data_IF_712922937633
#
_entry.id   IF_712922937633
#
_cell.length_a   1.000
_cell.length_b   1.000
_cell.length_c   1.000
_cell.angle_alpha   90.00
_cell.angle_beta   90.00
_cell.angle_gamma   90.00
#
_symmetry.space_group_name_H-M   'P 1'
#
loop_
_entity.id
_entity.type
_entity.pdbx_description
1 polymer ?
#
# COMPACT_ATOMS: atom_id res chain seq x y z
N UNK A 1 -46.26 -40.43 4.13
CA UNK A 1 -46.32 -39.26 3.96
C UNK A 1 -45.22 -38.64 4.55
N UNK A 2 -43.68 -38.83 3.31
CA UNK A 2 -42.64 -38.81 3.65
C UNK A 2 -42.68 -37.16 3.87
N UNK A 3 -42.09 -36.34 4.82
CA UNK A 3 -41.56 -34.86 4.74
C UNK A 3 -39.66 -34.80 4.66
N UNK A 4 -39.71 -34.34 2.59
CA UNK A 4 -38.40 -34.03 2.72
C UNK A 4 -38.39 -33.00 3.21
N UNK A 5 -37.31 -33.29 4.21
CA UNK A 5 -36.71 -31.47 4.54
C UNK A 5 -35.27 -31.22 3.89
N UNK A 6 -35.46 -30.29 3.25
CA UNK A 6 -34.46 -29.56 2.51
C UNK A 6 -33.51 -28.77 3.25
N UNK A 7 -31.98 -29.05 3.43
CA UNK A 7 -31.43 -27.74 4.72
C UNK A 7 -31.19 -27.24 3.61
N UNK A 8 -31.68 -25.90 4.13
CA UNK A 8 -31.33 -24.54 3.65
C UNK A 8 -29.65 -24.38 3.44
N UNK A 9 -29.13 -24.19 2.64
CA UNK A 9 -27.58 -23.92 2.49
C UNK A 9 -27.44 -22.58 2.74
N UNK A 10 -28.14 -22.06 4.19
CA UNK A 10 -27.48 -20.58 4.44
C UNK A 10 -25.83 -20.75 4.49
N UNK A 11 -25.31 -19.63 4.05
CA UNK A 11 -23.58 -19.85 4.44
C UNK A 11 -23.65 -19.84 6.25
N UNK A 12 -23.45 -20.70 6.51
CA UNK A 12 -23.05 -20.15 8.44
C UNK A 12 -21.79 -19.32 8.72
N UNK A 13 -22.27 -18.03 8.77
CA UNK A 13 -21.35 -17.12 9.55
C UNK A 13 -20.31 -17.59 10.34
N UNK A 14 -19.42 -17.22 9.50
CA UNK A 14 -18.02 -17.83 10.50
C UNK A 14 -17.66 -17.46 12.11
N UNK A 15 -17.62 -18.24 12.83
CA UNK A 15 -17.01 -17.62 14.11
C UNK A 15 -16.14 -16.33 14.16
N UNK A 16 -16.16 -15.34 15.01
CA UNK A 16 -14.84 -14.46 14.85
C UNK A 16 -13.67 -14.94 14.87
N UNK A 17 -13.44 -16.03 15.62
CA UNK A 17 -11.76 -16.81 15.34
C UNK A 17 -11.76 -17.43 14.10
N UNK A 18 -12.43 -17.40 13.14
CA UNK A 18 -12.80 -18.07 12.04
C UNK A 18 -12.56 -16.84 10.77
N UNK A 19 -12.75 -16.05 11.15
CA UNK A 19 -12.65 -15.03 9.88
C UNK A 19 -11.45 -14.55 9.22
N UNK A 20 -11.16 -14.63 8.31
CA UNK A 20 -9.82 -14.28 7.82
C UNK A 20 -8.69 -12.81 8.50
N UNK A 21 -7.49 -12.63 8.93
CA UNK A 21 -7.43 -11.93 9.50
C UNK A 21 -6.15 -10.87 8.08
N UNK A 22 -6.89 -9.51 8.11
CA UNK A 22 -5.81 -8.63 7.59
C UNK A 22 -5.38 -7.46 8.26
N UNK A 23 -4.64 -7.01 7.15
CA UNK A 23 -4.07 -5.50 7.87
C UNK A 23 -4.15 -4.56 6.48
N UNK A 24 -4.27 -3.51 7.26
CA UNK A 24 -4.03 -2.30 6.16
C UNK A 24 -3.28 -1.41 6.43
N UNK A 25 -2.62 -1.42 5.01
CA UNK A 25 -0.99 -0.65 5.56
C UNK A 25 -1.41 0.40 4.38
N UNK A 26 -0.96 1.37 4.40
CA UNK A 26 0.33 2.71 4.18
C UNK A 26 0.88 2.39 3.57
N UNK A 27 0.61 3.23 2.36
CA UNK A 27 1.98 2.88 1.42
C UNK A 27 2.22 4.29 0.83
N UNK A 28 3.25 4.58 0.62
CA UNK A 28 3.68 6.13 -0.12
C UNK A 28 4.37 5.47 -1.75
N UNK A 29 4.25 6.58 -2.39
CA UNK A 29 4.60 6.46 -3.89
C UNK A 29 4.66 7.56 -4.22
N UNK A 30 5.48 7.18 -6.02
CA UNK A 30 6.06 8.20 -6.16
C UNK A 30 5.30 9.10 -7.28
N UNK A 31 5.57 10.18 -7.90
CA UNK A 31 4.86 11.21 -8.07
C UNK A 31 4.61 10.94 -9.64
N UNK A 32 5.17 9.94 -10.26
CA UNK A 32 4.43 9.57 -11.04
C UNK A 32 4.03 8.75 -11.85
N UNK A 33 2.89 8.35 -10.49
CA UNK A 33 1.79 7.48 -10.30
C UNK A 33 0.76 8.35 -10.29
N UNK A 34 -0.01 8.62 -11.14
CA UNK A 34 -0.79 9.70 -11.73
C UNK A 34 -2.33 9.18 -11.94
N UNK A 35 -2.84 7.47 -11.41
CA UNK A 35 -4.15 7.15 -11.77
C UNK A 35 -3.85 6.21 -10.60
N UNK A 36 -5.02 5.67 -10.11
CA UNK A 36 -5.77 4.30 -9.76
C UNK A 36 -5.56 2.89 -10.34
N UNK A 37 -5.52 3.10 -11.68
CA UNK A 37 -5.32 2.07 -12.33
C UNK A 37 -3.58 2.08 -12.47
N UNK A 38 -2.91 2.50 -12.32
CA UNK A 38 -1.48 2.95 -13.01
C UNK A 38 -0.50 2.25 -11.20
N UNK A 39 -1.71 2.94 -10.26
CA UNK A 39 -0.74 2.34 -9.16
C UNK A 39 -1.01 0.66 -9.13
N UNK A 40 -2.31 0.32 -9.54
CA UNK A 40 -2.95 -1.19 -9.42
C UNK A 40 -2.13 -2.35 -10.41
N UNK A 41 -1.77 -1.55 -11.29
CA UNK A 41 -0.33 -2.14 -12.37
C UNK A 41 0.53 -2.22 -11.76
N UNK A 42 1.58 -0.91 -11.41
CA UNK A 42 2.48 -1.31 -10.95
C UNK A 42 2.79 -2.30 -9.56
N UNK A 43 1.96 -2.11 -8.67
CA UNK A 43 1.63 -2.69 -7.28
C UNK A 43 1.48 -3.97 -7.46
N UNK A 44 0.36 -4.47 -8.42
CA UNK A 44 0.40 -5.86 -9.13
C UNK A 44 1.91 -6.66 -9.26
N UNK A 45 2.60 -5.82 -10.27
CA UNK A 45 3.61 -6.30 -10.53
C UNK A 45 4.52 -6.71 -9.66
N UNK A 46 4.87 -5.52 -8.84
CA UNK A 46 6.28 -5.94 -7.61
C UNK A 46 5.42 -7.18 -6.63
N UNK A 47 4.70 -7.24 -6.34
CA UNK A 47 3.83 -8.23 -5.58
C UNK A 47 3.83 -9.31 -6.23
N UNK A 48 4.34 -9.12 -7.42
CA UNK A 48 3.77 -10.57 -8.53
C UNK A 48 3.01 -11.83 -8.46
N UNK A 49 1.22 -11.38 -8.01
CA UNK A 49 0.94 -12.30 -7.79
C UNK A 49 1.06 -13.17 -5.99
N UNK A 50 2.31 -12.90 -5.13
CA UNK A 50 2.48 -13.75 -4.23
C UNK A 50 1.04 -13.66 -3.19
N UNK A 51 0.47 -12.66 -3.13
CA UNK A 51 -0.35 -12.42 -2.31
C UNK A 51 -1.41 -12.06 -2.62
N UNK A 52 -3.06 -12.49 -1.85
CA UNK A 52 -4.18 -11.28 -2.18
C UNK A 52 -4.28 -10.07 -1.64
N UNK A 53 -4.39 -9.14 -2.10
CA UNK A 53 -4.35 -7.10 -1.76
C UNK A 53 -5.84 -6.94 -2.90
N UNK A 54 -5.69 -5.74 -2.15
CA UNK A 54 -7.27 -4.96 -2.73
C UNK A 54 -6.88 -3.18 -2.34
N UNK A 55 -6.80 -2.64 -3.08
CA UNK A 55 -6.64 -1.10 -2.97
C UNK A 55 -7.84 -0.76 -2.93
N UNK A 56 -7.67 0.54 -1.53
CA UNK A 56 -9.21 0.86 -0.89
C UNK A 56 -8.66 2.60 -1.30
N UNK A 57 -7.87 3.31 -0.56
CA UNK A 57 -7.68 4.71 -0.94
C UNK A 57 -6.44 4.71 -1.94
N UNK A 58 -6.32 5.81 -2.90
CA UNK A 58 -5.34 6.42 -3.43
C UNK A 58 -5.58 8.50 -3.80
N UNK A 59 -4.18 8.37 -3.26
CA UNK A 59 -4.36 9.84 -3.59
C UNK A 59 -3.50 10.39 -4.66
N UNK A 60 -2.79 10.76 -5.59
CA UNK A 60 -1.87 10.95 -6.99
C UNK A 60 -1.57 12.28 -5.96
N UNK A 61 0.07 12.23 -5.63
CA UNK A 61 0.72 13.82 -6.33
C UNK A 61 -0.17 14.94 -6.92
N UNK A 62 -0.23 16.10 -6.52
CA UNK A 62 -0.42 17.07 -7.35
C UNK A 62 0.72 17.50 -8.32
N UNK A 63 0.83 17.26 -9.72
CA UNK A 63 1.39 17.71 -10.90
C UNK A 63 1.41 19.07 -10.41
N UNK A 64 2.43 20.08 -10.40
CA UNK A 64 2.82 21.01 -10.82
C UNK A 64 2.61 21.12 -12.09
N UNK A 65 1.89 21.59 -12.37
CA UNK A 65 1.39 22.29 -13.55
C UNK A 65 2.12 23.83 -13.41
N UNK A 66 3.13 24.50 -13.89
CA UNK A 66 2.96 25.97 -13.92
C UNK A 66 2.01 26.86 -14.89
N UNK A 67 0.58 26.75 -14.57
CA UNK A 67 -0.42 27.26 -15.21
C UNK A 67 -1.23 27.70 -13.86
N UNK A 68 -0.76 29.39 -13.80
CA UNK A 68 -1.29 30.16 -12.95
C UNK A 68 -2.44 30.44 -12.62
N UNK A 69 -2.89 30.53 -11.44
CA UNK A 69 -4.01 31.30 -10.71
C UNK A 69 -4.95 30.64 -9.47
N UNK A 70 -4.93 30.79 -8.56
CA UNK A 70 -5.76 30.76 -7.43
C UNK A 70 -6.67 29.96 -6.64
N UNK A 71 -5.95 29.53 -5.55
CA UNK A 71 -6.50 29.76 -3.64
C UNK A 71 -5.79 30.49 -2.97
N UNK A 72 -6.33 31.48 -2.62
CA UNK A 72 -6.12 32.32 -1.35
C UNK A 72 -6.53 31.16 0.07
N UNK A 73 -5.65 30.50 0.60
CA UNK A 73 -5.69 29.95 1.91
C UNK A 73 -4.02 30.04 2.41
N UNK A 74 -3.94 30.70 3.35
CA UNK A 74 -2.75 30.67 4.22
C UNK A 74 -2.79 29.44 4.64
N UNK A 75 -1.36 28.68 4.66
CA UNK A 75 -0.36 28.29 5.84
C UNK A 75 0.91 28.58 5.86
N UNK A 76 2.13 28.74 6.29
CA UNK A 76 3.16 29.02 6.51
C UNK A 76 4.10 28.01 5.89
N UNK A 77 4.77 27.85 6.39
CA UNK A 77 6.46 26.78 5.78
C UNK A 77 6.81 26.47 4.73
N UNK A 78 7.72 26.99 4.26
CA UNK A 78 8.66 26.24 2.98
C UNK A 78 9.15 24.68 3.28
N UNK A 79 8.40 24.04 2.55
CA UNK A 79 8.81 22.84 2.23
C UNK A 79 8.91 22.25 1.12
N UNK A 80 9.95 22.26 -0.02
CA UNK A 80 10.27 21.35 -1.01
C UNK A 80 10.20 20.30 -1.03
N UNK A 81 8.69 20.01 -0.43
CA UNK A 81 8.03 18.67 -0.32
C UNK A 81 7.74 18.03 -1.53
N UNK A 82 8.36 16.56 -1.63
CA UNK A 82 8.53 15.90 -2.85
C UNK A 82 7.18 15.24 -2.75
N UNK A 83 5.74 15.27 -3.51
CA UNK A 83 4.87 15.21 -2.92
C UNK A 83 4.72 13.85 -3.63
N UNK A 84 4.64 13.41 -2.36
CA UNK A 84 4.81 11.58 -2.94
C UNK A 84 3.31 11.86 -2.75
N UNK A 85 2.68 10.21 -4.00
CA UNK A 85 1.58 10.01 -3.70
C UNK A 85 1.46 8.97 -2.43
N UNK A 86 0.18 8.65 -1.67
CA UNK A 86 -0.49 7.90 -0.36
C UNK A 86 -1.73 7.13 -0.93
N UNK A 87 -1.68 5.51 -0.89
CA UNK A 87 -2.56 4.94 -0.69
C UNK A 87 -2.54 3.84 0.87
N UNK A 88 -4.32 3.13 0.46
CA UNK A 88 -4.22 2.33 1.75
C UNK A 88 -4.34 1.06 0.78
N UNK A 89 -3.64 0.12 1.23
CA UNK A 89 -4.28 -1.28 0.80
C UNK A 89 -4.67 -2.09 1.78
N UNK A 90 -5.08 -3.43 1.19
CA UNK A 90 -5.34 -4.24 2.47
C UNK A 90 -4.75 -5.76 1.99
N UNK A 91 -4.29 -6.39 2.41
CA UNK A 91 -3.39 -7.61 2.92
C UNK A 91 -3.99 -8.63 4.01
N UNK A 92 -3.58 -9.84 3.67
CA UNK A 92 -3.47 -11.03 4.39
C UNK A 92 -2.89 -10.42 5.50
N UNK A 93 -3.22 -10.62 6.75
CA UNK A 93 -2.15 -10.47 8.09
C UNK A 93 -0.63 -11.30 7.51
N UNK A 94 -0.98 -12.47 7.25
CA UNK A 94 0.25 -13.70 7.25
C UNK A 94 1.00 -12.94 6.66
N UNK A 95 0.90 -12.32 5.09
CA UNK A 95 1.51 -11.96 4.30
C UNK A 95 2.02 -10.65 4.05
N UNK A 96 1.59 -10.08 5.27
CA UNK A 96 2.44 -8.39 6.20
C UNK A 96 3.76 -8.22 6.12
N UNK A 97 4.51 -9.47 6.51
CA UNK A 97 5.65 -9.78 6.46
C UNK A 97 6.46 -10.01 5.40
N UNK A 98 6.06 -10.50 4.51
CA UNK A 98 6.44 -10.79 2.67
C UNK A 98 6.53 -9.24 2.10
N UNK A 99 5.43 -8.47 2.72
CA UNK A 99 5.60 -6.89 1.98
C UNK A 99 6.57 -6.36 2.24
N UNK A 100 6.73 -6.27 3.73
CA UNK A 100 7.76 -5.69 4.68
C UNK A 100 8.93 -5.51 4.25
N UNK A 101 8.78 -6.94 3.53
CA UNK A 101 10.81 -7.54 3.04
C UNK A 101 11.16 -6.82 1.77
N UNK A 102 9.92 -7.16 1.05
CA UNK A 102 9.84 -6.37 -0.03
C UNK A 102 10.34 -4.51 -0.58
N UNK A 103 9.87 -4.04 0.20
CA UNK A 103 10.13 -2.45 0.57
C UNK A 103 11.83 -2.14 1.56
N UNK A 104 11.66 -3.05 2.48
CA UNK A 104 12.99 -3.10 2.89
C UNK A 104 14.28 -3.45 2.22
N UNK A 105 14.25 -4.32 1.39
CA UNK A 105 16.12 -4.53 0.80
C UNK A 105 16.53 -3.33 -0.43
N UNK A 106 15.60 -2.10 0.05
CA UNK A 106 16.21 -1.06 -0.99
C UNK A 106 16.83 -0.10 -0.09
N UNK A 107 16.89 0.07 1.09
CA UNK A 107 17.70 1.16 1.95
C UNK A 107 18.95 0.66 2.32
N UNK A 108 19.62 -0.13 1.74
CA UNK A 108 21.39 -0.43 1.76
C UNK A 108 21.93 0.85 1.51
N UNK A 109 21.95 1.76 1.88
CA UNK A 109 22.98 2.42 1.87
C UNK A 109 23.10 3.22 2.87
N UNK A 110 24.29 2.43 4.05
CA UNK A 110 24.68 2.94 5.12
C UNK A 110 26.33 1.95 5.24
N UNK A 111 27.53 3.42 4.89
CA UNK A 111 28.70 3.24 5.07
C UNK A 111 29.04 2.57 6.54
N UNK A 112 29.45 1.45 5.90
CA UNK A 112 30.34 0.99 7.50
C UNK A 112 31.12 -0.49 6.96
N UNK A 113 32.38 -0.27 7.07
CA UNK A 113 33.41 -1.34 6.68
C UNK A 113 33.08 -3.00 6.71
N UNK A 114 32.67 -3.59 6.01
CA UNK A 114 33.14 -4.60 6.21
C UNK A 114 33.28 -5.55 4.60
N UNK A 115 34.41 -5.78 4.06
CA UNK A 115 34.95 -6.63 2.98
C UNK A 115 34.17 -7.93 3.54
N UNK A 116 33.54 -8.04 2.15
CA UNK A 116 32.60 -9.40 2.16
C UNK A 116 32.63 -9.84 0.36
N UNK A 117 33.18 -10.95 0.02
CA UNK A 117 33.99 -11.34 -1.09
C UNK A 117 32.74 -12.38 -1.39
N UNK A 118 32.58 -11.66 -3.51
CA UNK A 118 31.99 -11.66 -4.27
C UNK A 118 31.37 -12.98 -4.80
N UNK A 119 30.34 -13.21 -4.36
CA UNK A 119 29.66 -14.80 -4.81
C UNK A 119 28.91 -15.76 -5.28
N UNK A 120 27.41 -14.58 -5.55
CA UNK A 120 26.13 -15.35 -6.53
C UNK A 120 25.33 -14.28 -6.81
N UNK A 121 24.87 -15.00 -7.74
CA UNK A 121 23.33 -14.86 -9.05
C UNK A 121 23.27 -13.03 -9.30
N UNK A 122 23.00 -13.48 -10.03
CA UNK A 122 22.81 -11.78 -11.72
C UNK A 122 21.34 -12.34 -11.80
N UNK A 123 20.70 -11.27 -10.13
CA UNK A 123 19.21 -11.16 -10.44
C UNK A 123 18.72 -10.29 -9.90
N UNK A 124 19.43 -9.05 -9.45
CA UNK A 124 19.52 -8.06 -8.25
C UNK A 124 19.75 -6.27 -8.69
N UNK A 125 19.27 -7.00 -10.67
CA UNK A 125 19.05 -5.14 -10.59
C UNK A 125 17.73 -4.70 -11.30
N UNK A 126 16.62 -5.65 -10.99
CA UNK A 126 15.28 -5.42 -11.48
C UNK A 126 14.74 -5.35 -9.93
N UNK A 127 15.60 -5.50 -8.61
CA UNK A 127 14.77 -5.39 -7.45
C UNK A 127 15.43 -3.99 -6.96
N UNK A 128 16.10 -2.54 -7.77
CA UNK A 128 16.83 -2.14 -7.26
C UNK A 128 15.40 -0.96 -7.58
N UNK A 129 14.96 -1.29 -8.65
CA UNK A 129 13.74 0.06 -9.18
C UNK A 129 12.64 0.12 -8.79
N UNK A 130 12.42 -1.34 -8.28
CA UNK A 130 11.30 -1.15 -7.50
C UNK A 130 10.78 -0.91 -6.19
N UNK A 131 11.80 -0.38 -5.69
CA UNK A 131 11.39 0.42 -4.38
C UNK A 131 11.84 1.51 -4.25
N UNK A 132 12.18 2.09 -5.35
CA UNK A 132 12.30 3.58 -5.73
C UNK A 132 11.20 3.87 -5.66
N UNK A 133 9.97 3.55 -5.97
CA UNK A 133 8.65 3.15 -6.34
C UNK A 133 7.76 3.19 -5.40
N UNK A 134 7.78 2.42 -4.11
CA UNK A 134 7.06 2.30 -2.69
C UNK A 134 7.78 2.40 -1.55
N UNK A 135 7.32 3.06 -1.11
CA UNK A 135 7.43 2.48 0.47
C UNK A 135 6.04 2.39 1.63
N UNK A 136 6.66 1.87 2.63
CA UNK A 136 5.36 1.73 3.63
C UNK A 136 5.69 2.16 4.90
N UNK A 137 4.59 3.12 4.88
CA UNK A 137 4.77 4.11 6.03
C UNK A 137 4.45 3.64 7.66
N UNK A 138 3.06 3.03 7.45
CA UNK A 138 2.29 2.28 9.12
C UNK A 138 1.89 1.16 7.94
N UNK A 139 0.89 0.73 9.33
CA UNK A 139 0.26 -0.56 9.12
C UNK A 139 -0.90 -0.56 10.32
N UNK A 140 -1.87 -0.58 10.30
CA UNK A 140 -3.02 -1.73 11.68
C UNK A 140 -3.93 -2.49 10.86
N UNK A 141 -4.71 -2.77 12.33
CA UNK A 141 -6.43 -3.71 12.05
C UNK A 141 -6.94 -2.84 11.75
N UNK A 142 -6.89 -1.50 11.92
CA UNK A 142 -8.16 -0.55 11.54
C UNK A 142 -7.86 0.68 10.73
N UNK A 143 -8.62 0.52 9.66
CA UNK A 143 -8.24 1.45 8.19
C UNK A 143 -8.26 3.09 8.75
N UNK A 144 -9.32 3.21 9.81
CA UNK A 144 -9.05 4.95 10.44
C UNK A 144 -7.53 4.70 11.09
N UNK A 145 -6.96 4.25 11.84
CA UNK A 145 -5.96 4.10 12.41
C UNK A 145 -4.90 4.57 11.49
N UNK A 146 -4.84 3.98 10.05
CA UNK A 146 -3.96 4.14 8.99
C UNK A 146 -4.21 5.29 8.88
N UNK A 147 -5.73 5.87 8.29
CA UNK A 147 -5.93 7.40 7.68
C UNK A 147 -5.39 7.84 8.42
N UNK A 148 -5.62 8.16 10.15
CA UNK A 148 -5.09 9.35 10.99
C UNK A 148 -3.66 9.44 10.68
N UNK A 149 -2.84 8.60 10.68
CA UNK A 149 -1.39 8.60 10.56
C UNK A 149 -0.49 9.20 9.34
N UNK A 150 -1.34 8.66 8.02
CA UNK A 150 -1.24 9.45 6.83
C UNK A 150 -1.54 10.37 6.50
N UNK A 151 -2.49 11.26 7.55
CA UNK A 151 -3.25 12.49 7.24
C UNK A 151 -4.33 12.83 6.26
N UNK A 152 -4.79 11.19 6.08
CA UNK A 152 -6.19 11.14 4.78
C UNK A 152 -7.54 11.39 5.61
N UNK A 153 -7.97 12.37 4.91
CA UNK A 153 -9.18 12.67 5.20
C UNK A 153 -10.11 11.32 5.20
N UNK A 154 -11.29 10.85 5.91
CA UNK A 154 -12.36 9.92 5.76
C UNK A 154 -13.14 10.62 4.16
N UNK A 155 -13.09 9.34 3.64
CA UNK A 155 -13.97 9.34 2.22
C UNK A 155 -15.75 9.71 3.30
N UNK A 156 -16.53 10.73 1.78
CA UNK A 156 -17.47 10.96 2.66
C UNK A 156 -18.63 9.24 2.35
N UNK A 157 -19.34 9.13 3.25
CA UNK A 157 -20.68 7.62 3.38
C UNK A 157 -21.53 8.11 2.17
N UNK A 158 -21.11 7.71 1.04
CA UNK A 158 -22.25 7.80 -0.14
C UNK A 158 -23.44 7.22 0.88
N UNK A 159 -25.04 8.28 1.11
CA UNK A 159 -26.11 7.83 1.65
C UNK A 159 -26.79 7.23 0.01
#
# INVERSE_FOLDING_TARGET
>A
MSGNSNPKSGKRKLTKALRPKWRWVGVEFDADIQSRAIFEQKFTDIIDGKFNWRLFDCHCALKQTNSSLSSTYSADVSDNSVHLGRAIVRIDLKDYSCLRGIFATSTNSSEDDAEIDVSASEEAEENLSVASIFSTVTASGKIALVRKRMGLQKPPRKK
#
